data_IF_047535282425
#
_entry.id   IF_047535282425
#
_cell.length_a   1.000
_cell.length_b   1.000
_cell.length_c   1.000
_cell.angle_alpha   90.00
_cell.angle_beta   90.00
_cell.angle_gamma   90.00
#
_symmetry.space_group_name_H-M   'P 1'
#
loop_
_entity.id
_entity.type
_entity.pdbx_description
1 polymer ?
#
# COMPACT_ATOMS: atom_id res chain seq x y z
N UNK A 1 -3.07 7.65 -4.61
CA UNK A 1 -2.98 8.86 -4.76
C UNK A 1 -2.07 9.04 -3.57
N UNK A 2 -0.50 9.96 -4.35
CA UNK A 2 0.37 10.29 -3.13
C UNK A 2 0.78 11.99 -3.56
N UNK A 3 1.55 12.99 -2.30
CA UNK A 3 2.11 13.68 -2.66
C UNK A 3 3.51 13.05 -3.34
N UNK A 4 4.06 14.25 -3.69
CA UNK A 4 5.80 13.85 -4.41
C UNK A 4 6.42 14.45 -3.06
N UNK A 5 7.32 13.78 -2.60
CA UNK A 5 8.82 13.63 -2.23
C UNK A 5 9.54 13.60 -2.69
N UNK A 6 9.73 13.41 -3.88
CA UNK A 6 11.38 13.15 -4.44
C UNK A 6 12.24 14.90 -4.50
N UNK A 7 11.28 15.86 -4.71
CA UNK A 7 11.57 16.87 -4.49
C UNK A 7 11.93 18.29 -3.90
N UNK A 8 11.49 17.67 -2.43
CA UNK A 8 11.69 18.35 -1.02
C UNK A 8 10.31 17.64 -0.39
N UNK A 9 10.80 17.94 1.01
CA UNK A 9 9.66 17.66 1.37
C UNK A 9 8.06 18.33 1.00
N UNK A 10 7.22 17.63 1.41
CA UNK A 10 5.76 18.46 0.75
C UNK A 10 5.14 19.40 1.60
N UNK A 11 4.39 20.64 2.09
CA UNK A 11 4.47 21.81 2.36
C UNK A 11 2.77 21.60 3.35
N UNK A 12 2.01 20.36 2.56
CA UNK A 12 1.15 20.06 2.52
C UNK A 12 -0.25 21.02 2.53
N UNK A 13 -0.13 21.76 1.41
CA UNK A 13 -0.95 23.03 0.42
C UNK A 13 -1.60 22.26 -0.51
N UNK A 14 -2.43 23.35 -0.73
CA UNK A 14 -2.83 23.09 -2.71
C UNK A 14 -1.74 23.14 -3.72
N UNK A 15 -0.34 23.57 -3.38
CA UNK A 15 0.51 23.76 -4.13
C UNK A 15 1.54 22.68 -4.30
N UNK A 16 1.12 21.17 -3.61
CA UNK A 16 1.98 19.98 -3.54
C UNK A 16 1.73 19.58 -4.79
N UNK A 17 2.27 18.41 -5.45
CA UNK A 17 2.22 18.33 -6.62
C UNK A 17 1.97 16.69 -5.78
N UNK A 18 0.99 15.84 -6.97
CA UNK A 18 0.29 14.54 -6.64
C UNK A 18 0.93 13.82 -7.81
N UNK A 19 1.28 12.70 -7.32
CA UNK A 19 1.16 11.10 -8.14
C UNK A 19 -0.12 10.90 -8.25
N UNK A 20 -0.30 10.45 -9.60
CA UNK A 20 -1.01 9.77 -9.83
C UNK A 20 -1.05 8.24 -9.32
N UNK A 21 -2.04 7.01 -9.58
CA UNK A 21 -1.90 5.51 -9.37
C UNK A 21 -0.62 5.24 -10.82
N UNK A 22 -0.46 5.56 -11.67
CA UNK A 22 0.20 5.78 -12.78
C UNK A 22 1.98 6.15 -12.11
N UNK A 23 2.29 7.01 -11.26
CA UNK A 23 3.04 7.40 -11.03
C UNK A 23 3.35 8.49 -11.76
N UNK A 24 3.12 8.93 -12.61
CA UNK A 24 2.78 10.39 -12.80
C UNK A 24 2.29 11.55 -12.16
N UNK A 25 2.70 12.75 -12.47
CA UNK A 25 2.40 13.87 -11.81
C UNK A 25 1.02 14.10 -12.52
N UNK A 26 0.02 14.28 -11.83
CA UNK A 26 -1.31 15.10 -11.32
C UNK A 26 -1.44 16.65 -11.89
N UNK A 27 -1.98 17.80 -12.17
CA UNK A 27 -1.61 19.10 -12.00
C UNK A 27 -3.25 19.47 -11.58
N UNK A 28 -3.59 20.37 -10.54
CA UNK A 28 -5.20 20.46 -10.67
C UNK A 28 -5.55 21.42 -12.12
N UNK A 29 -7.07 21.14 -11.72
CA UNK A 29 -7.43 22.40 -13.50
C UNK A 29 -7.20 23.55 -12.68
N UNK A 30 -6.69 24.74 -13.31
CA UNK A 30 -6.78 25.86 -12.67
C UNK A 30 -7.23 26.76 -13.97
N UNK A 31 -7.95 27.49 -13.96
CA UNK A 31 -8.07 29.51 -14.64
C UNK A 31 -7.61 29.78 -15.31
N UNK A 32 -7.70 30.90 -16.17
CA UNK A 32 -6.49 31.70 -17.07
C UNK A 32 -5.74 32.54 -15.98
N UNK A 33 -6.14 32.71 -14.81
CA UNK A 33 -5.80 33.74 -13.19
C UNK A 33 -4.71 32.47 -12.63
N UNK A 34 -5.12 31.45 -12.52
CA UNK A 34 -4.40 30.45 -11.84
C UNK A 34 -4.77 29.84 -10.59
N UNK A 35 -6.08 30.43 -10.37
CA UNK A 35 -6.95 29.88 -9.23
C UNK A 35 -7.65 28.70 -9.89
N UNK A 36 -7.90 27.77 -8.27
CA UNK A 36 -8.26 26.64 -8.73
C UNK A 36 -9.87 26.48 -9.37
N UNK A 37 -10.19 25.53 -10.73
CA UNK A 37 -11.31 25.35 -10.82
C UNK A 37 -12.39 24.11 -9.75
N UNK A 38 -13.16 24.40 -9.24
CA UNK A 38 -13.88 23.76 -8.51
C UNK A 38 -15.18 23.83 -8.92
N UNK A 39 -16.02 22.72 -8.81
CA UNK A 39 -17.52 22.31 -8.51
C UNK A 39 -18.59 21.99 -7.60
N UNK A 40 -19.27 22.47 -6.96
CA UNK A 40 -20.32 22.11 -5.58
C UNK A 40 -20.94 20.59 -6.15
N UNK A 41 -21.02 19.76 -5.34
CA UNK A 41 -20.70 18.22 -5.75
C UNK A 41 -21.61 18.00 -4.43
N UNK A 42 -23.18 17.86 -4.43
CA UNK A 42 -23.88 16.90 -3.32
C UNK A 42 -24.52 15.50 -3.77
N UNK A 43 -24.49 15.12 -4.64
CA UNK A 43 -25.10 14.12 -5.39
C UNK A 43 -24.49 13.57 -6.41
N UNK A 44 -24.31 12.59 -6.55
CA UNK A 44 -23.51 11.58 -7.22
C UNK A 44 -24.42 10.19 -8.21
N UNK A 45 -24.54 10.01 -9.55
CA UNK A 45 -25.01 9.21 -9.97
C UNK A 45 -26.90 8.55 -9.61
N UNK A 46 -27.13 10.02 -8.94
CA UNK A 46 -28.59 10.10 -8.86
C UNK A 46 -28.84 9.92 -6.98
N UNK A 47 -27.73 9.49 -6.02
CA UNK A 47 -27.69 9.60 -5.26
C UNK A 47 -27.13 10.84 -4.34
N UNK A 48 -27.98 10.98 -3.00
CA UNK A 48 -27.38 11.70 -2.38
C UNK A 48 -26.05 11.94 -1.29
N UNK A 49 -24.97 12.68 -0.88
CA UNK A 49 -24.50 12.78 -0.58
C UNK A 49 -24.06 13.25 0.98
N UNK A 50 -25.30 13.50 1.47
CA UNK A 50 -25.44 13.94 2.82
C UNK A 50 -24.53 15.06 2.99
N UNK A 51 -23.69 15.55 2.45
CA UNK A 51 -22.84 16.72 2.14
C UNK A 51 -22.54 17.40 0.98
N UNK A 52 -22.07 18.35 1.04
CA UNK A 52 -21.80 19.14 -0.62
C UNK A 52 -20.32 19.57 -0.30
N UNK A 53 -19.96 18.62 -1.74
CA UNK A 53 -18.42 18.60 -1.95
C UNK A 53 -17.45 19.63 -2.74
N UNK A 54 -16.46 20.00 -2.35
CA UNK A 54 -15.73 21.10 -3.38
C UNK A 54 -14.51 20.12 -3.91
N UNK A 55 -15.37 20.05 -5.33
CA UNK A 55 -14.48 18.99 -6.09
C UNK A 55 -13.79 19.65 -7.31
N UNK A 56 -12.48 19.35 -7.16
CA UNK A 56 -11.73 19.77 -8.46
C UNK A 56 -11.09 18.36 -9.41
N UNK A 57 -11.03 19.09 -10.78
CA UNK A 57 -10.30 18.09 -11.33
C UNK A 57 -8.50 18.31 -11.42
N UNK A 58 -8.38 16.60 -11.61
CA UNK A 58 -7.09 16.66 -11.97
C UNK A 58 -6.19 16.37 -13.72
N UNK A 59 -5.31 16.62 -14.01
CA UNK A 59 -5.50 15.96 -15.42
C UNK A 59 -3.30 15.08 -14.85
N UNK A 60 -3.06 14.47 -15.47
CA UNK A 60 -1.90 13.78 -15.71
C UNK A 60 -0.92 14.41 -17.15
N UNK A 61 0.15 14.73 -16.05
CA UNK A 61 0.89 15.40 -17.25
C UNK A 61 1.35 14.97 -18.08
N UNK A 62 1.34 13.47 -18.26
CA UNK A 62 1.90 12.49 -19.57
C UNK A 62 0.62 12.13 -18.97
N UNK A 63 -0.20 12.13 -20.19
CA UNK A 63 -1.45 11.50 -20.01
C UNK A 63 -1.40 9.54 -20.68
N UNK A 64 -2.25 8.82 -20.73
CA UNK A 64 -1.88 7.36 -20.99
C UNK A 64 -3.26 6.52 -20.73
N UNK A 65 -3.78 6.83 -19.77
CA UNK A 65 -4.73 5.96 -19.37
C UNK A 65 -6.50 6.97 -19.31
N UNK A 66 -6.47 8.01 -19.63
CA UNK A 66 -7.36 9.12 -20.36
C UNK A 66 -8.96 8.91 -19.47
N UNK A 67 -7.84 8.75 -17.80
CA UNK A 67 -8.91 8.41 -16.59
C UNK A 67 -9.72 10.02 -16.37
N UNK A 68 -10.50 10.23 -15.31
CA UNK A 68 -10.98 11.69 -14.51
C UNK A 68 -10.71 11.26 -13.43
N UNK A 69 -9.72 12.25 -13.17
CA UNK A 69 -9.14 12.43 -11.86
C UNK A 69 -9.74 13.51 -11.07
N UNK A 70 -10.35 13.33 -10.06
CA UNK A 70 -10.73 14.11 -8.99
C UNK A 70 -10.23 13.93 -7.33
N UNK A 71 -10.28 15.08 -7.01
CA UNK A 71 -10.03 15.55 -5.66
C UNK A 71 -11.57 16.14 -5.05
N UNK A 72 -11.86 15.48 -3.94
CA UNK A 72 -12.86 15.85 -3.20
C UNK A 72 -12.80 16.35 -1.89
N UNK A 73 -13.54 17.65 -1.57
CA UNK A 73 -12.90 17.92 -0.10
C UNK A 73 -14.17 18.45 0.78
N UNK A 74 -15.13 18.42 1.52
CA UNK A 74 -15.97 18.88 2.21
C UNK A 74 -15.29 20.18 2.65
N UNK A 75 -14.57 21.31 2.88
CA UNK A 75 -13.74 22.29 3.01
C UNK A 75 -12.68 22.21 2.42
N UNK A 76 -12.01 23.51 2.45
CA UNK A 76 -10.49 23.88 2.93
C UNK A 76 -9.49 23.23 3.61
N UNK A 77 -10.13 22.80 4.69
CA UNK A 77 -8.68 22.22 5.70
C UNK A 77 -9.07 20.83 6.17
N UNK A 78 -10.67 20.19 5.29
CA UNK A 78 -10.49 18.78 4.91
C UNK A 78 -9.23 18.28 4.11
N UNK A 79 -8.35 17.27 4.15
CA UNK A 79 -7.45 16.65 3.03
C UNK A 79 -8.52 15.95 2.33
N UNK A 80 -9.60 15.62 2.32
CA UNK A 80 -10.52 15.10 1.64
C UNK A 80 -10.10 13.63 0.36
N UNK A 81 -10.73 12.93 -0.05
CA UNK A 81 -10.18 12.17 -1.14
C UNK A 81 -10.50 11.98 -2.31
N UNK A 82 -9.86 10.94 -3.20
CA UNK A 82 -9.84 11.03 -4.44
C UNK A 82 -10.61 10.07 -5.06
N UNK A 83 -11.24 10.21 -6.47
CA UNK A 83 -12.30 9.65 -6.88
C UNK A 83 -11.70 9.48 -8.91
N UNK A 84 -11.28 8.30 -9.29
CA UNK A 84 -10.61 8.22 -10.18
C UNK A 84 -11.74 7.48 -11.31
N UNK A 85 -12.14 8.08 -12.31
CA UNK A 85 -13.20 7.31 -12.95
C UNK A 85 -12.15 6.61 -14.36
N UNK A 86 -12.41 5.54 -14.68
CA UNK A 86 -11.79 5.23 -15.95
C UNK A 86 -12.45 4.80 -16.60
N UNK A 87 -11.51 4.80 -18.06
CA UNK A 87 -11.73 4.55 -19.70
C UNK A 87 -13.30 3.56 -19.77
N UNK A 88 -12.84 2.70 -19.08
CA UNK A 88 -13.53 1.47 -18.70
C UNK A 88 -14.72 1.55 -18.23
N UNK A 89 -15.21 2.71 -17.77
CA UNK A 89 -16.58 2.62 -16.98
C UNK A 89 -16.42 2.35 -15.21
N UNK A 90 -14.88 2.35 -15.30
CA UNK A 90 -14.78 2.17 -13.72
C UNK A 90 -14.56 3.49 -12.54
N UNK A 91 -14.84 2.93 -11.38
CA UNK A 91 -14.61 3.59 -10.43
C UNK A 91 -13.65 3.35 -9.62
N UNK A 92 -12.80 4.07 -8.79
CA UNK A 92 -11.69 3.81 -8.27
C UNK A 92 -11.84 4.96 -7.07
N UNK A 93 -12.23 4.76 -5.59
CA UNK A 93 -12.10 5.70 -4.20
C UNK A 93 -10.98 5.18 -3.57
N UNK A 94 -10.45 6.38 -3.15
CA UNK A 94 -8.73 6.88 -2.65
C UNK A 94 -9.15 7.33 -1.57
N UNK A 95 -8.79 6.52 0.44
CA UNK A 95 -8.81 7.36 1.20
C UNK A 95 -9.69 8.28 1.59
N UNK A 96 -10.66 7.84 1.55
CA UNK A 96 -12.42 8.02 1.75
C UNK A 96 -12.29 7.64 3.46
N UNK A 97 -11.68 6.89 4.03
CA UNK A 97 -11.58 6.22 5.46
C UNK A 97 -10.16 7.12 6.17
N UNK A 98 -9.87 6.98 6.80
CA UNK A 98 -9.07 7.44 7.63
C UNK A 98 -7.97 6.22 7.76
N UNK A 99 -8.44 5.09 7.89
CA UNK A 99 -7.60 3.73 7.51
C UNK A 99 -7.07 3.52 6.63
N UNK A 100 -7.40 4.19 5.22
CA UNK A 100 -6.74 3.93 3.92
C UNK A 100 -6.14 5.26 3.59
N UNK A 101 -5.73 5.73 4.88
CA UNK A 101 -4.86 7.50 4.20
C UNK A 101 -3.67 6.82 5.60
N UNK A 102 -2.12 7.36 4.40
CA UNK A 102 -1.38 7.78 5.32
C UNK A 102 -0.73 9.02 6.00
N UNK A 103 -0.84 9.63 7.04
CA UNK A 103 -1.13 11.09 7.62
C UNK A 103 0.48 11.38 8.47
N UNK A 104 0.39 11.93 8.83
CA UNK A 104 1.11 12.59 10.24
C UNK A 104 0.36 12.12 11.33
N UNK A 105 0.95 11.63 12.03
CA UNK A 105 0.52 11.27 13.54
C UNK A 105 0.33 12.43 14.39
N UNK A 106 0.71 13.42 13.93
CA UNK A 106 0.44 14.49 15.32
C UNK A 106 -0.08 15.67 13.95
N UNK A 107 -0.89 15.70 13.29
CA UNK A 107 -1.69 16.02 12.42
C UNK A 107 -1.98 15.31 11.21
N UNK A 108 -3.61 14.60 11.57
CA UNK A 108 -3.85 14.09 10.41
C UNK A 108 -4.65 14.58 9.42
N UNK A 109 -4.63 15.69 8.53
CA UNK A 109 -4.82 16.65 7.85
C UNK A 109 -3.62 16.58 6.85
N UNK A 110 -2.47 16.07 7.90
CA UNK A 110 -1.24 16.11 6.62
C UNK A 110 -1.33 14.57 6.16
N UNK A 111 -1.55 14.63 4.93
CA UNK A 111 -2.22 13.26 4.31
C UNK A 111 -1.10 13.31 2.95
N UNK A 112 0.15 12.35 3.66
CA UNK A 112 0.64 11.99 2.66
C UNK A 112 0.47 10.99 1.45
N UNK A 113 -0.33 10.13 2.01
CA UNK A 113 -0.87 9.07 0.94
C UNK A 113 -2.15 8.64 1.01
N UNK A 114 -3.31 8.85 -0.50
CA UNK A 114 -4.39 7.94 -0.18
C UNK A 114 -4.62 6.83 -0.97
N UNK A 115 -4.80 5.91 -0.10
CA UNK A 115 -4.43 4.88 -0.57
C UNK A 115 -6.59 4.19 -1.11
N UNK A 116 -6.02 2.85 -2.36
CA UNK A 116 -6.80 2.58 -2.81
C UNK A 116 -8.40 2.29 -2.27
N UNK A 117 -9.34 2.31 -1.67
CA UNK A 117 -10.60 2.08 -0.53
C UNK A 117 -11.42 1.05 -1.25
N UNK A 118 -12.13 1.54 -2.30
CA UNK A 118 -12.76 0.70 -2.91
C UNK A 118 -12.59 1.06 -4.84
N UNK A 119 -13.00 -0.28 -5.48
CA UNK A 119 -13.25 -0.23 -6.76
C UNK A 119 -14.40 -0.95 -7.28
N UNK A 120 -15.28 0.09 -8.28
CA UNK A 120 -16.42 -0.41 -8.68
C UNK A 120 -16.25 -0.68 -10.09
N UNK A 121 -16.97 -1.77 -10.93
CA UNK A 121 -17.21 -1.83 -12.25
C UNK A 121 -18.31 -1.06 -12.96
N UNK A 122 -18.29 -0.99 -13.99
CA UNK A 122 -20.07 -0.27 -14.59
C UNK A 122 -20.94 -1.12 -14.66
N UNK A 123 -20.89 -2.32 -14.09
CA UNK A 123 -22.08 -3.37 -13.62
C UNK A 123 -22.28 -3.64 -12.76
N UNK A 124 -21.44 -3.00 -11.48
CA UNK A 124 -21.94 -3.18 -10.02
C UNK A 124 -21.18 -3.88 -9.03
N UNK A 125 -20.38 -4.70 -9.88
CA UNK A 125 -19.08 -5.89 -8.81
C UNK A 125 -18.29 -4.54 -8.13
N UNK A 126 -17.75 -5.20 -7.34
CA UNK A 126 -16.76 -4.38 -5.96
C UNK A 126 -15.78 -5.07 -5.43
N UNK A 127 -14.67 -4.25 -5.21
CA UNK A 127 -13.62 -4.77 -4.41
C UNK A 127 -13.37 -3.71 -3.83
N UNK A 128 -13.50 -4.72 -2.07
CA UNK A 128 -13.15 -3.43 -1.18
C UNK A 128 -12.03 -3.66 -0.43
N UNK A 129 -10.78 -2.78 -0.38
CA UNK A 129 -9.33 -3.06 0.01
C UNK A 129 -9.62 -2.33 1.71
N UNK A 130 -8.92 -3.48 2.59
CA UNK A 130 -8.51 -3.20 4.27
C UNK A 130 -7.49 -2.40 4.32
N UNK A 131 -6.95 -1.53 5.10
CA UNK A 131 -5.67 -1.39 5.64
C UNK A 131 -6.05 -1.68 7.42
N UNK A 132 -4.76 -2.19 8.21
CA UNK A 132 -4.45 -2.53 9.22
C UNK A 132 -3.64 -1.14 9.62
N UNK A 133 -3.69 0.22 10.58
CA UNK A 133 -3.34 0.66 10.82
C UNK A 133 -1.96 0.37 12.21
N UNK A 134 -1.01 0.59 11.53
CA UNK A 134 0.40 0.19 12.63
C UNK A 134 -0.39 1.18 14.10
N UNK A 135 -0.25 -0.05 15.11
CA UNK A 135 0.16 -0.06 16.50
C UNK A 135 0.44 0.24 17.44
N UNK A 136 2.37 -0.21 17.08
CA UNK A 136 3.33 -0.46 18.44
C UNK A 136 3.29 -1.52 18.74
N UNK A 137 2.22 -2.43 18.53
CA UNK A 137 2.07 -3.97 19.34
C UNK A 137 3.44 -4.72 19.14
N UNK A 138 4.21 -5.05 19.53
CA UNK A 138 5.49 -5.86 19.63
C UNK A 138 6.38 -4.52 19.98
N UNK A 139 6.74 -3.46 19.95
CA UNK A 139 7.72 -2.50 20.58
C UNK A 139 7.62 -2.75 22.33
N UNK A 140 8.61 -1.57 22.97
CA UNK A 140 8.45 -1.03 24.56
C UNK A 140 7.34 0.15 24.19
N UNK A 141 7.03 0.12 25.31
CA UNK A 141 6.10 1.55 25.84
C UNK A 141 6.52 2.84 25.78
N UNK A 142 8.13 2.42 25.78
CA UNK A 142 8.89 4.11 25.81
C UNK A 142 9.56 3.92 25.17
N UNK A 143 9.00 3.03 23.78
CA UNK A 143 9.70 3.26 22.32
C UNK A 143 10.06 4.84 21.82
N UNK A 144 11.13 5.27 21.36
CA UNK A 144 11.23 6.78 21.26
C UNK A 144 10.57 7.51 19.60
N UNK A 145 10.18 6.34 18.86
CA UNK A 145 10.08 6.53 17.44
C UNK A 145 8.47 6.43 17.44
N UNK A 146 8.04 6.66 16.35
CA UNK A 146 6.58 6.73 16.17
C UNK A 146 6.03 6.49 14.64
N UNK A 147 5.93 5.04 14.40
CA UNK A 147 5.22 4.73 13.31
C UNK A 147 3.74 4.34 13.19
N UNK A 148 3.13 5.15 13.70
CA UNK A 148 1.53 4.88 13.46
C UNK A 148 1.17 5.67 12.22
N UNK A 149 2.22 6.08 11.69
CA UNK A 149 1.75 6.97 10.03
C UNK A 149 1.36 5.66 8.82
N UNK A 150 2.22 4.28 9.33
CA UNK A 150 2.15 3.37 8.33
C UNK A 150 0.33 2.70 8.20
N UNK A 151 0.13 2.26 6.99
CA UNK A 151 -0.75 1.43 6.75
C UNK A 151 -0.50 -0.17 6.20
N UNK A 152 -1.05 -0.87 6.39
CA UNK A 152 -0.63 -2.59 6.14
C UNK A 152 -1.85 -3.32 5.18
N UNK A 153 -1.88 -3.34 3.82
CA UNK A 153 -3.12 -3.91 2.94
C UNK A 153 -3.50 -5.19 4.37
N UNK A 154 -5.10 -5.26 4.76
CA UNK A 154 -5.04 -6.74 5.55
C UNK A 154 -6.28 -7.53 5.15
N UNK A 155 -7.23 -7.09 4.26
CA UNK A 155 -7.99 -7.75 3.22
C UNK A 155 -8.16 -7.11 2.20
N UNK A 156 -8.70 -7.53 1.28
CA UNK A 156 -9.66 -7.55 -0.31
C UNK A 156 -10.46 -8.35 -0.41
N UNK A 157 -11.53 -7.77 -0.03
CA UNK A 157 -13.30 -8.76 -0.19
C UNK A 157 -13.80 -8.20 -1.93
N UNK A 158 -14.23 -9.07 -2.49
CA UNK A 158 -14.70 -9.36 -3.76
C UNK A 158 -15.49 -10.18 -3.95
N UNK A 159 -16.45 -10.08 -5.07
CA UNK A 159 -17.88 -10.61 -5.64
C UNK A 159 -18.73 -10.37 -4.17
N UNK A 160 -19.29 -9.09 -4.49
CA UNK A 160 -20.47 -8.75 -3.41
C UNK A 160 -21.55 -9.73 -3.91
N UNK A 161 -22.56 -10.69 -3.14
CA UNK A 161 -23.70 -10.90 -3.36
C UNK A 161 -24.51 -10.23 -4.30
N UNK A 162 -24.97 -9.16 -4.42
CA UNK A 162 -25.50 -8.80 -5.43
C UNK A 162 -25.08 -7.42 -5.94
N UNK A 163 -25.31 -7.06 -6.85
CA UNK A 163 -24.60 -5.76 -7.84
C UNK A 163 -25.47 -4.61 -7.18
N UNK A 164 -24.22 -3.67 -6.73
CA UNK A 164 -25.11 -2.42 -6.78
C UNK A 164 -24.32 -1.37 -7.75
N UNK A 165 -25.25 -0.60 -7.67
CA UNK A 165 -24.89 0.66 -8.15
C UNK A 165 -23.74 1.90 -8.37
N UNK A 166 -23.79 2.37 -7.07
CA UNK A 166 -23.13 3.47 -6.97
C UNK A 166 -22.06 2.55 -5.16
N UNK A 167 -21.00 3.35 -4.68
CA UNK A 167 -19.79 2.97 -4.40
C UNK A 167 -20.10 2.57 -2.90
N UNK A 168 -20.36 1.95 -2.57
CA UNK A 168 -20.52 1.28 -0.61
C UNK A 168 -20.24 2.65 -0.16
N UNK A 169 -19.05 3.07 0.27
CA UNK A 169 -18.42 4.07 0.65
C UNK A 169 -18.85 5.39 0.80
N UNK A 170 -20.00 5.68 -0.39
CA UNK A 170 -20.76 7.03 0.01
C UNK A 170 -21.07 7.24 1.44
N UNK A 171 -21.75 5.45 1.90
CA UNK A 171 -22.45 5.48 3.01
C UNK A 171 -21.94 4.04 3.49
N UNK A 172 -20.98 4.59 4.50
CA UNK A 172 -20.13 3.64 4.94
C UNK A 172 -20.98 2.19 5.68
N UNK A 173 -21.81 3.39 6.44
CA UNK A 173 -22.66 2.12 7.42
C UNK A 173 -23.48 1.18 6.77
N UNK A 174 -23.49 1.05 5.47
CA UNK A 174 -24.35 0.20 4.85
C UNK A 174 -23.16 -1.40 4.51
N UNK A 175 -21.79 -1.32 4.70
CA UNK A 175 -21.14 -2.27 5.18
C UNK A 175 -21.28 -3.53 5.76
N UNK A 176 -21.62 -3.57 7.02
CA UNK A 176 -22.18 -4.57 8.00
C UNK A 176 -22.67 -5.43 7.58
N UNK A 177 -23.86 -5.20 6.68
CA UNK A 177 -24.61 -6.40 6.07
C UNK A 177 -24.49 -7.12 4.72
N UNK A 178 -23.18 -6.53 4.12
CA UNK A 178 -22.59 -7.01 2.38
C UNK A 178 -22.45 -8.41 2.83
N UNK A 179 -22.68 -9.32 1.97
CA UNK A 179 -22.37 -10.82 1.86
C UNK A 179 -21.06 -10.16 0.46
N UNK A 180 -20.07 -10.79 1.14
CA UNK A 180 -18.84 -11.08 0.18
C UNK A 180 -18.13 -12.01 0.17
N UNK A 181 -18.30 -13.24 -1.50
CA UNK A 181 -18.13 -14.51 -1.41
C UNK A 181 -16.30 -14.61 -1.40
N UNK A 182 -15.24 -13.86 -1.35
CA UNK A 182 -14.28 -13.88 -1.58
C UNK A 182 -13.68 -12.78 -0.57
N UNK A 183 -12.58 -13.52 -0.14
CA UNK A 183 -11.63 -12.60 1.17
C UNK A 183 -10.57 -12.98 0.87
N UNK A 184 -9.49 -11.96 -0.11
CA UNK A 184 -8.44 -12.27 0.27
C UNK A 184 -7.55 -11.61 1.74
N UNK A 185 -7.12 -12.51 2.15
CA UNK A 185 -5.95 -11.81 3.93
C UNK A 185 -4.91 -12.25 3.58
N UNK A 186 -4.54 -10.75 3.67
CA UNK A 186 -3.36 -10.40 3.99
C UNK A 186 -2.36 -10.99 5.60
N UNK A 187 -1.66 -11.59 5.88
CA UNK A 187 -1.17 -12.23 7.53
C UNK A 187 -0.04 -11.75 7.59
N UNK A 188 0.46 -11.15 8.54
CA UNK A 188 1.61 -10.32 9.13
C UNK A 188 2.18 -11.12 10.34
N UNK A 189 2.06 -12.71 10.07
CA UNK A 189 2.25 -13.47 11.33
C UNK A 189 1.12 -13.24 12.58
N UNK A 190 -0.36 -13.10 12.25
CA UNK A 190 -0.85 -12.70 13.09
C UNK A 190 -1.82 -14.98 13.02
N UNK A 191 -1.03 -15.60 12.45
CA UNK A 191 -1.62 -16.95 11.95
C UNK A 191 -1.01 -17.92 12.30
N UNK A 192 -1.02 -18.99 12.27
CA UNK A 192 0.02 -20.03 12.21
C UNK A 192 0.29 -20.00 10.77
N UNK A 193 2.06 -20.46 10.76
CA UNK A 193 2.08 -20.73 9.37
C UNK A 193 2.49 -22.45 8.74
N UNK A 194 2.01 -23.46 9.77
CA UNK A 194 1.46 -24.55 9.53
C UNK A 194 0.86 -24.78 8.14
N UNK A 195 1.06 -26.40 7.76
CA UNK A 195 -0.63 -26.90 6.89
C UNK A 195 -0.81 -27.33 7.94
N UNK A 196 -0.98 -28.28 8.69
CA UNK A 196 -1.83 -28.50 9.33
C UNK A 196 -1.75 -28.28 11.19
N UNK A 197 -3.24 -27.77 11.78
CA UNK A 197 -4.26 -27.78 10.85
C UNK A 197 -3.81 -26.86 9.62
N UNK A 198 -5.20 -26.39 8.81
CA UNK A 198 -5.12 -25.36 7.76
C UNK A 198 -5.22 -23.55 8.84
N UNK A 199 -4.23 -22.89 8.39
CA UNK A 199 -4.78 -21.41 8.96
C UNK A 199 -6.36 -20.84 8.95
N UNK A 200 -6.71 -20.49 10.22
CA UNK A 200 -8.23 -20.34 10.71
C UNK A 200 -8.29 -18.78 9.49
N UNK A 201 -9.13 -18.72 9.63
CA UNK A 201 -10.14 -17.48 9.45
C UNK A 201 -9.48 -15.91 10.32
N UNK A 202 -10.13 -15.86 11.71
CA UNK A 202 -9.66 -14.87 12.53
C UNK A 202 -8.00 -15.49 13.23
N UNK A 203 -7.71 -13.75 13.90
CA UNK A 203 -6.80 -13.57 14.02
C UNK A 203 -5.98 -14.85 15.29
N UNK A 204 -5.20 -14.55 15.39
CA UNK A 204 -4.86 -15.95 16.73
C UNK A 204 -3.62 -15.57 17.47
N UNK A 205 -2.99 -14.73 17.11
CA UNK A 205 -1.53 -14.07 17.73
C UNK A 205 -1.79 -12.39 17.62
N UNK A 206 -0.61 -11.47 18.24
CA UNK A 206 -0.40 -10.60 17.57
C UNK A 206 0.72 -10.47 16.41
N UNK A 207 0.67 -9.18 15.73
CA UNK A 207 1.75 -9.55 14.99
C UNK A 207 3.03 -9.05 15.45
N UNK A 208 4.21 -9.33 15.11
CA UNK A 208 5.70 -9.42 15.58
C UNK A 208 5.69 -7.94 14.96
N UNK A 209 7.30 -7.81 15.35
CA UNK A 209 7.98 -6.65 14.89
C UNK A 209 9.09 -7.01 13.79
N UNK A 210 8.83 -6.99 12.72
CA UNK A 210 9.86 -7.29 12.29
C UNK A 210 11.82 -6.85 12.25
N UNK A 211 12.32 -8.05 12.26
CA UNK A 211 13.96 -7.58 12.77
C UNK A 211 14.32 -6.74 12.53
N UNK A 212 14.41 -6.22 11.34
CA UNK A 212 14.81 -5.02 10.29
C UNK A 212 14.14 -3.92 10.12
N UNK A 213 13.38 -3.16 11.11
CA UNK A 213 13.02 -2.30 11.16
C UNK A 213 13.44 -0.75 10.32
N UNK A 214 13.01 -0.32 9.25
CA UNK A 214 13.29 0.76 8.52
C UNK A 214 12.45 2.51 8.40
N UNK A 215 12.99 3.19 8.18
CA UNK A 215 11.78 4.30 7.53
C UNK A 215 12.16 4.87 6.36
N UNK A 216 11.58 6.04 6.06
CA UNK A 216 11.47 7.03 5.38
C UNK A 216 10.87 8.21 5.84
N UNK A 217 11.62 9.33 5.85
CA UNK A 217 11.28 10.55 6.56
C UNK A 217 11.26 11.79 5.46
N UNK A 218 10.74 11.29 4.03
CA UNK A 218 11.00 12.22 2.50
C UNK A 218 9.38 13.37 2.69
N UNK A 219 8.19 12.47 3.72
CA UNK A 219 6.61 13.12 3.53
C UNK A 219 7.52 14.72 4.88
N UNK A 220 8.45 14.57 5.85
CA UNK A 220 8.60 15.12 6.56
C UNK A 220 8.07 14.78 8.17
N UNK A 221 7.06 13.47 8.02
CA UNK A 221 7.61 12.94 9.34
C UNK A 221 7.79 11.58 9.01
N UNK A 222 7.90 10.81 10.08
CA UNK A 222 8.36 9.38 10.10
C UNK A 222 7.59 8.10 9.76
N UNK A 223 7.49 7.69 8.32
CA UNK A 223 6.84 6.56 7.79
C UNK A 223 7.87 5.29 7.86
N UNK A 224 7.92 4.58 8.78
CA UNK A 224 8.34 3.23 9.16
C UNK A 224 7.64 2.10 9.24
N UNK A 225 8.06 0.94 8.90
CA UNK A 225 7.30 -0.47 8.38
C UNK A 225 8.05 -0.89 9.61
N UNK A 226 6.91 -1.57 10.15
CA UNK A 226 7.52 -2.83 11.32
C UNK A 226 6.93 -4.18 10.91
N UNK A 227 6.42 -4.34 9.88
CA UNK A 227 5.47 -5.66 9.71
C UNK A 227 5.80 -6.24 7.96
N UNK A 228 5.80 -7.34 8.39
CA UNK A 228 6.26 -8.46 6.87
C UNK A 228 5.43 -9.28 6.74
N UNK A 229 4.71 -9.32 5.48
CA UNK A 229 3.79 -10.16 5.53
C UNK A 229 4.24 -11.85 5.29
N UNK A 230 3.64 -12.18 5.52
CA UNK A 230 3.97 -14.08 5.63
C UNK A 230 3.22 -14.83 5.21
N UNK A 231 2.06 -14.87 5.01
CA UNK A 231 0.95 -15.14 4.09
C UNK A 231 0.13 -14.09 3.50
N UNK A 232 -0.27 -14.99 1.94
CA UNK A 232 -1.99 -14.26 1.46
C UNK A 232 -3.21 -15.68 1.59
N UNK A 233 -3.79 -15.28 2.08
CA UNK A 233 -5.18 -16.71 2.32
C UNK A 233 -6.44 -16.10 1.96
N UNK A 234 -6.75 -16.83 0.75
CA UNK A 234 -7.77 -17.22 0.08
C UNK A 234 -9.06 -17.73 0.50
N UNK A 235 -10.06 -16.93 1.06
CA UNK A 235 -11.36 -17.64 1.64
C UNK A 235 -12.26 -17.24 1.01
N UNK A 236 -13.18 -18.46 0.85
CA UNK A 236 -14.72 -18.39 0.14
C UNK A 236 -15.67 -18.58 1.12
N UNK A 237 -16.91 -17.64 0.71
CA UNK A 237 -17.68 -17.68 1.64
C UNK A 237 -19.26 -17.60 0.95
N UNK A 238 -19.79 -19.23 0.69
CA UNK A 238 -21.02 -19.24 0.03
C UNK A 238 -21.92 -20.43 1.24
N UNK A 239 -22.59 -19.60 2.27
CA UNK A 239 -23.00 -20.21 3.34
C UNK A 239 -24.11 -21.18 3.00
N UNK A 240 -24.84 -21.03 1.85
CA UNK A 240 -25.89 -22.23 1.16
C UNK A 240 -25.40 -23.19 0.91
N UNK A 241 -24.18 -23.32 0.19
CA UNK A 241 -23.58 -24.67 -0.78
C UNK A 241 -22.27 -25.22 0.41
N UNK A 242 -21.61 -24.30 1.40
CA UNK A 242 -20.90 -24.63 2.02
C UNK A 242 -20.45 -24.65 3.42
N UNK A 243 -21.87 -24.15 3.85
CA UNK A 243 -21.66 -24.14 5.18
C UNK A 243 -21.54 -22.31 5.80
N UNK A 244 -22.34 -21.90 6.98
CA UNK A 244 -21.79 -20.20 7.05
C UNK A 244 -20.46 -20.16 7.63
N UNK A 245 -19.36 -20.95 7.75
CA UNK A 245 -18.30 -20.32 7.88
C UNK A 245 -17.37 -19.92 6.72
N UNK A 246 -16.92 -18.82 6.71
CA UNK A 246 -15.49 -18.75 5.40
C UNK A 246 -14.56 -20.52 5.04
N UNK A 247 -14.30 -20.63 3.96
CA UNK A 247 -13.68 -21.90 4.00
C UNK A 247 -12.28 -21.30 3.17
N UNK A 248 -11.11 -21.72 3.71
CA UNK A 248 -9.40 -21.65 3.09
C UNK A 248 -9.64 -22.44 1.55
N UNK A 249 -9.73 -21.79 0.55
CA UNK A 249 -8.98 -22.35 -0.39
C UNK A 249 -7.85 -22.66 -1.05
N UNK A 250 -7.09 -21.16 -0.99
CA UNK A 250 -6.03 -21.04 -1.42
C UNK A 250 -5.10 -20.43 -0.32
N UNK A 251 -3.59 -20.55 0.04
CA UNK A 251 -2.60 -20.14 0.61
C UNK A 251 -1.47 -19.88 -0.29
N UNK A 252 -0.91 -18.46 -0.34
CA UNK A 252 0.12 -17.89 -0.84
C UNK A 252 1.25 -17.76 0.54
N UNK A 253 2.43 -18.86 0.77
CA UNK A 253 3.27 -18.65 1.77
C UNK A 253 4.38 -17.86 1.41
N UNK A 254 4.89 -17.26 2.05
CA UNK A 254 5.99 -15.97 1.77
C UNK A 254 7.20 -16.49 2.66
N UNK A 255 8.03 -17.39 2.11
CA UNK A 255 9.08 -17.02 3.22
C UNK A 255 10.20 -16.57 2.93
N UNK A 256 10.70 -16.04 4.26
CA UNK A 256 11.99 -14.64 4.34
C UNK A 256 13.19 -15.75 5.06
N UNK A 257 14.21 -14.97 5.02
CA UNK A 257 15.48 -15.20 5.79
C UNK A 257 16.00 -13.85 6.16
N UNK A 258 16.89 -13.66 7.22
CA UNK A 258 17.56 -12.32 7.69
C UNK A 258 18.98 -12.57 7.07
N UNK A 259 19.71 -12.20 6.22
CA UNK A 259 21.00 -12.12 6.06
C UNK A 259 21.78 -11.80 7.14
N UNK A 260 23.16 -11.66 7.28
CA UNK A 260 24.18 -11.46 7.98
C UNK A 260 24.25 -10.46 8.25
N UNK A 261 23.74 -9.58 7.49
CA UNK A 261 23.58 -8.28 7.91
C UNK A 261 22.08 -7.79 8.70
N UNK A 262 21.40 -8.62 8.46
CA UNK A 262 20.68 -8.08 9.95
C UNK A 262 19.01 -7.84 8.78
N UNK A 263 19.09 -7.79 7.81
CA UNK A 263 17.98 -7.41 6.79
C UNK A 263 17.07 -8.87 6.27
N UNK A 264 16.00 -8.47 5.85
CA UNK A 264 15.08 -9.43 6.17
C UNK A 264 14.97 -9.52 4.13
N UNK A 265 15.06 -10.83 3.49
CA UNK A 265 14.66 -11.10 1.71
C UNK A 265 13.76 -12.32 1.86
N UNK A 266 12.53 -11.85 1.10
CA UNK A 266 11.85 -12.96 0.32
C UNK A 266 12.68 -13.94 -0.30
N UNK A 267 12.41 -15.48 0.27
CA UNK A 267 13.33 -16.56 -0.53
C UNK A 267 12.97 -17.05 -1.41
N UNK A 268 11.51 -17.24 -0.80
CA UNK A 268 10.46 -18.15 -1.30
C UNK A 268 9.05 -17.79 -1.48
N UNK A 269 8.28 -18.55 -2.55
CA UNK A 269 7.17 -18.15 -2.63
C UNK A 269 6.05 -19.95 -2.61
N UNK A 270 5.36 -19.98 -2.02
CA UNK A 270 4.63 -21.50 -1.94
C UNK A 270 2.94 -21.70 -2.12
N UNK A 271 2.77 -22.31 -2.91
CA UNK A 271 1.63 -21.94 -3.37
C UNK A 271 0.84 -23.49 -3.23
N UNK A 272 0.20 -23.33 -2.09
CA UNK A 272 -1.05 -24.61 -1.46
C UNK A 272 -2.31 -23.92 -1.53
N UNK A 273 -3.37 -25.63 -2.09
CA UNK A 273 -4.46 -25.27 -1.89
C UNK A 273 -5.23 -26.93 -0.99
N UNK A 274 -6.76 -26.09 -0.87
CA UNK A 274 -7.49 -27.23 0.28
C UNK A 274 -8.47 -27.52 -0.88
N UNK A 275 -9.09 -28.81 -0.69
CA UNK A 275 -10.29 -29.20 -1.50
C UNK A 275 -11.63 -29.22 -1.19
N UNK A 276 -11.49 -28.39 0.26
CA UNK A 276 -12.54 -28.20 1.35
C UNK A 276 -13.08 -29.38 2.24
N UNK A 277 -13.01 -30.97 1.69
CA UNK A 277 -13.49 -32.04 1.98
C UNK A 277 -12.83 -32.85 2.81
N UNK A 278 -11.38 -32.65 2.95
CA UNK A 278 -10.10 -33.00 3.78
C UNK A 278 -9.19 -32.53 4.02
N UNK A 279 -8.78 -31.32 4.88
CA UNK A 279 -8.78 -30.33 5.27
C UNK A 279 -6.67 -30.75 5.08
N UNK A 280 -6.52 -32.70 5.46
CA UNK A 280 -5.61 -33.64 5.47
C UNK A 280 -4.75 -33.44 4.51
N UNK A 281 -5.57 -33.26 3.00
CA UNK A 281 -5.26 -33.12 1.93
C UNK A 281 -4.63 -31.49 1.16
N UNK A 282 -3.67 -31.57 1.56
CA UNK A 282 -2.76 -30.53 0.95
C UNK A 282 -2.31 -30.70 -0.46
N UNK A 283 -3.03 -30.18 -1.59
CA UNK A 283 -2.19 -29.57 -2.56
C UNK A 283 -1.01 -28.37 -2.31
N UNK A 284 -0.22 -28.92 -2.92
CA UNK A 284 1.48 -27.93 -3.51
C UNK A 284 1.95 -27.75 -4.46
N UNK A 285 1.88 -27.00 -5.19
CA UNK A 285 2.92 -26.79 -5.94
C UNK A 285 4.53 -26.51 -5.61
N UNK A 286 5.17 -26.78 -6.28
CA UNK A 286 6.68 -26.53 -5.98
C UNK A 286 7.00 -24.91 -5.91
N UNK A 287 7.76 -24.47 -5.04
CA UNK A 287 7.95 -23.22 -4.90
C UNK A 287 8.77 -22.37 -5.84
N UNK A 288 7.92 -21.14 -6.07
CA UNK A 288 8.98 -20.01 -6.96
C UNK A 288 10.04 -19.37 -6.03
N UNK A 289 11.61 -19.43 -6.17
CA UNK A 289 12.32 -19.41 -5.46
C UNK A 289 13.23 -18.16 -6.05
N UNK A 290 13.65 -17.38 -4.56
CA UNK A 290 14.18 -16.28 -5.47
C UNK A 290 16.03 -16.33 -4.56
N UNK A 291 16.49 -15.78 -5.20
CA UNK A 291 18.33 -15.72 -4.95
C UNK A 291 18.26 -14.36 -5.36
N UNK A 292 19.18 -13.70 -4.38
CA UNK A 292 20.25 -12.58 -4.04
C UNK A 292 21.56 -12.39 -4.30
N UNK A 293 21.69 -11.36 -4.97
CA UNK A 293 23.90 -11.28 -4.36
C UNK A 293 23.88 -11.30 -2.77
N UNK A 294 24.54 -12.05 -2.48
CA UNK A 294 25.35 -11.92 -0.99
C UNK A 294 26.53 -10.33 -1.01
N UNK A 295 26.53 -10.58 0.80
CA UNK A 295 27.32 -9.95 0.74
C UNK A 295 28.39 -10.86 1.47
N UNK A 296 29.80 -10.95 1.58
CA UNK A 296 30.44 -11.27 2.06
C UNK A 296 32.07 -10.87 1.73
N UNK A 297 32.51 -10.86 3.02
CA UNK A 297 34.07 -10.15 3.44
C UNK A 297 35.03 -11.57 3.44
N UNK A 298 34.85 -12.52 3.29
CA UNK A 298 35.72 -13.45 3.24
C UNK A 298 36.68 -13.34 1.96
N UNK A 299 36.51 -12.79 1.18
CA UNK A 299 37.16 -12.66 -0.18
C UNK A 299 37.47 -11.62 -0.56
N UNK A 300 37.70 -10.60 0.57
CA UNK A 300 38.43 -9.38 0.39
C UNK A 300 39.70 -9.35 0.64
N UNK A 301 40.82 -9.84 -0.45
CA UNK A 301 42.24 -9.35 -0.49
C UNK A 301 42.33 -7.62 -0.32
N UNK A 302 43.15 -7.83 -0.11
CA UNK A 302 43.53 -5.99 -0.30
C UNK A 302 44.70 -6.30 -1.57
N UNK A 303 44.94 -5.72 -2.81
CA UNK A 303 45.17 -5.54 -3.63
C UNK A 303 45.99 -4.29 -3.78
N UNK A 304 47.03 -3.96 -3.73
CA UNK A 304 47.90 -3.01 -4.40
C UNK A 304 47.22 -2.32 -5.73
N UNK A 305 47.02 -0.97 -5.37
CA UNK A 305 46.29 -0.30 -6.79
C UNK A 305 47.83 0.16 -7.63
N UNK A 306 48.09 -0.23 -8.67
CA UNK A 306 49.04 0.17 -9.41
C UNK A 306 49.32 1.67 -9.75
N UNK A 307 50.47 1.77 -9.80
CA UNK A 307 51.50 2.95 -9.39
C UNK A 307 50.56 3.87 -10.87
N UNK A 308 49.55 4.98 -10.36
CA UNK A 308 49.11 5.73 -11.09
C UNK A 308 49.84 7.61 -10.60
N UNK A 309 50.18 8.46 -12.04
CA UNK A 309 50.78 9.77 -11.92
C UNK A 309 49.82 10.46 -10.73
N UNK A 310 50.65 11.25 -10.37
CA UNK A 310 49.71 12.30 -9.17
C UNK A 310 48.82 11.11 -7.87
N UNK A 311 48.98 9.82 -7.84
CA UNK A 311 47.88 9.17 -6.94
C UNK A 311 49.36 8.61 -5.57
N UNK A 312 50.93 8.70 -6.05
CA UNK A 312 51.83 8.54 -5.45
C UNK A 312 52.89 9.43 -4.99
N UNK A 313 52.80 10.69 -4.99
CA UNK A 313 53.43 12.21 -5.26
C UNK A 313 53.51 12.58 -4.05
N UNK A 314 53.01 11.94 -2.65
CA UNK A 314 52.76 12.32 -1.82
C UNK A 314 52.04 14.03 -1.30
N UNK A 315 51.37 14.07 -1.96
CA UNK A 315 50.22 14.86 -2.63
C UNK A 315 49.01 14.48 -1.61
N UNK A 316 47.93 15.26 -0.75
CA UNK A 316 46.38 15.00 -0.46
C UNK A 316 45.72 14.98 -1.50
N UNK A 317 44.89 13.94 -2.35
CA UNK A 317 44.18 13.91 -2.94
C UNK A 317 42.53 13.48 -2.51
N UNK A 318 41.12 13.67 -3.33
CA UNK A 318 40.66 13.02 -2.77
C UNK A 318 39.89 12.72 -4.20
N UNK A 319 39.09 10.99 -3.78
CA UNK A 319 38.27 10.55 -5.04
C UNK A 319 37.20 10.84 -5.38
N UNK A 320 36.43 11.54 -5.77
CA UNK A 320 35.13 12.17 -5.82
C UNK A 320 34.58 12.35 -7.57
N UNK A 321 33.44 11.71 -7.42
CA UNK A 321 32.40 11.81 -8.75
C UNK A 321 32.69 13.68 -9.32
N UNK A 322 33.40 14.36 -9.57
CA UNK A 322 33.59 16.01 -9.46
C UNK A 322 31.99 16.43 -10.67
N UNK A 323 32.15 15.22 -12.01
CA UNK A 323 31.62 16.12 -13.08
C UNK A 323 29.82 15.07 -13.14
N UNK A 324 29.72 13.88 -12.04
CA UNK A 324 28.55 13.38 -12.06
C UNK A 324 28.46 12.11 -12.71
N UNK A 325 30.01 11.73 -13.87
CA UNK A 325 29.88 10.42 -14.78
C UNK A 325 29.71 9.16 -13.65
N UNK A 326 29.21 9.11 -12.31
CA UNK A 326 28.62 7.91 -11.57
C UNK A 326 29.83 7.35 -11.05
N UNK A 327 31.09 7.66 -11.58
CA UNK A 327 32.54 7.25 -10.92
C UNK A 327 33.01 8.12 -10.50
N UNK A 328 33.50 7.77 -9.38
CA UNK A 328 35.21 8.89 -8.79
C UNK A 328 36.37 8.69 -9.30
N UNK A 329 36.50 9.88 -9.79
CA UNK A 329 37.99 10.39 -10.28
C UNK A 329 39.39 9.99 -9.29
#
# INVERSE_FOLDING_TARGET
MARRASKGVPNYTDDDLIFGPGGDVCLPERDDSGALVSSQVSRYNGHDLNATYQVVRYFSRVEGAFARIEHWRADIADPGFWLIHGADGSLNLYGRRTSSRIADPADMNRVAEWLLDESMNAVGEHILYEYKPEDHQGLAEDHPRNFRAQRYLSRVRYGNAKAHPVLYLWQEDSLDGLLWHFDLIFDYDQRDTRSDPPPEYDEQFTWPVRSDPHSSFAYGFELGNLRLCRQVLMFHHFPNELGEAPLLTRRLLLEHYQTALGYNLLSAAHSQAWDGTDWRRVDQQPPVQFQYTDFSLESGIYTPLEPMAGLNDGQQYQLVDLYGDGLPG
#
